data_IF_530273139944
#
_entry.id   IF_530273139944
#
_cell.length_a   1.000
_cell.length_b   1.000
_cell.length_c   1.000
_cell.angle_alpha   90.00
_cell.angle_beta   90.00
_cell.angle_gamma   90.00
#
_symmetry.space_group_name_H-M   'P 1'
#
loop_
_entity.id
_entity.type
_entity.pdbx_description
1 polymer ?
#
# COMPACT_ATOMS: atom_id res chain seq x y z
N UNK A 1 -30.32 -1.92 22.55
CA UNK A 1 -29.95 -3.31 23.12
C UNK A 1 -30.29 -4.50 21.92
N UNK A 2 -29.41 -5.78 21.62
CA UNK A 2 -29.95 -6.61 20.46
C UNK A 2 -30.23 -7.95 21.06
N UNK A 3 -31.34 -8.63 21.24
CA UNK A 3 -31.03 -9.94 21.68
C UNK A 3 -31.38 -10.81 21.05
N UNK A 4 -30.97 -11.81 20.74
CA UNK A 4 -30.97 -13.63 20.16
C UNK A 4 -32.48 -13.90 20.32
N UNK A 5 -32.90 -13.99 19.11
CA UNK A 5 -34.33 -14.70 19.59
C UNK A 5 -34.23 -16.49 19.78
N UNK A 6 -33.60 -17.13 19.47
CA UNK A 6 -32.99 -18.80 20.15
C UNK A 6 -32.29 -18.85 20.85
N UNK A 7 -31.61 -17.49 21.70
CA UNK A 7 -31.03 -17.79 23.05
C UNK A 7 -31.11 -17.05 24.39
N UNK A 8 -30.42 -16.93 25.14
CA UNK A 8 -30.11 -15.76 26.66
C UNK A 8 -29.14 -14.66 26.15
N UNK A 9 -28.81 -15.01 25.24
CA UNK A 9 -27.88 -14.06 24.67
C UNK A 9 -28.06 -12.35 24.78
N UNK A 10 -27.71 -11.63 25.09
CA UNK A 10 -27.84 -10.02 24.90
C UNK A 10 -26.78 -9.43 24.73
N UNK A 11 -26.80 -8.44 23.73
CA UNK A 11 -25.55 -7.71 23.41
C UNK A 11 -26.02 -5.82 23.48
N UNK A 12 -25.02 -5.24 23.76
CA UNK A 12 -25.57 -3.49 23.95
C UNK A 12 -25.11 -3.14 22.49
N UNK A 13 -25.27 -2.59 21.53
CA UNK A 13 -24.75 -1.66 20.97
C UNK A 13 -25.48 -0.80 20.82
N UNK A 14 -24.41 0.35 20.84
CA UNK A 14 -24.73 1.51 20.82
C UNK A 14 -25.19 2.38 19.68
N UNK A 15 -25.98 3.68 19.85
CA UNK A 15 -26.71 4.17 18.79
C UNK A 15 -25.08 4.58 17.85
N UNK A 16 -25.65 4.93 16.45
CA UNK A 16 -24.42 5.41 15.58
C UNK A 16 -24.12 6.98 15.89
N UNK A 17 -22.77 7.62 16.11
CA UNK A 17 -22.88 9.11 15.81
C UNK A 17 -22.96 9.75 14.72
N UNK A 18 -22.65 8.44 13.57
CA UNK A 18 -22.63 9.46 12.51
C UNK A 18 -21.38 10.44 11.73
N UNK A 19 -20.46 10.35 13.40
CA UNK A 19 -19.17 10.80 12.55
C UNK A 19 -18.32 10.26 11.46
N UNK A 20 -17.87 11.04 11.21
CA UNK A 20 -17.23 10.06 9.62
C UNK A 20 -15.57 9.84 10.20
N UNK A 21 -15.14 9.98 11.67
CA UNK A 21 -13.82 9.51 12.13
C UNK A 21 -14.50 8.32 12.96
N UNK A 22 -15.75 8.54 13.01
CA UNK A 22 -16.13 7.45 14.47
C UNK A 22 -15.86 5.78 13.59
N UNK A 23 -15.05 5.18 14.41
CA UNK A 23 -14.71 3.69 13.65
C UNK A 23 -15.72 2.56 13.57
N UNK A 24 -16.67 3.09 14.51
CA UNK A 24 -18.20 1.91 14.64
C UNK A 24 -18.79 2.26 13.47
N UNK A 25 -19.15 3.81 13.23
CA UNK A 25 -20.28 3.84 12.31
C UNK A 25 -19.85 4.05 10.79
N UNK A 26 -17.73 4.09 10.46
CA UNK A 26 -17.55 3.56 9.59
C UNK A 26 -17.10 2.42 9.44
N UNK A 27 -17.61 1.69 10.17
CA UNK A 27 -16.75 0.02 9.36
C UNK A 27 -17.56 -0.41 8.55
N UNK A 28 -18.77 -0.09 8.32
CA UNK A 28 -19.47 -0.45 7.35
C UNK A 28 -19.11 -0.07 5.89
N UNK A 29 -18.82 1.79 5.60
CA UNK A 29 -18.10 1.82 4.66
C UNK A 29 -16.72 1.48 4.19
N UNK A 30 -16.16 1.15 5.61
CA UNK A 30 -14.58 0.67 4.79
C UNK A 30 -14.32 -0.45 5.00
N UNK A 31 -15.24 -1.59 5.29
CA UNK A 31 -15.43 -2.97 4.91
C UNK A 31 -15.84 -3.12 3.07
N UNK A 32 -16.48 -2.42 2.74
CA UNK A 32 -17.42 -2.22 1.41
C UNK A 32 -16.00 -1.92 0.49
N UNK A 33 -15.28 -1.10 1.22
CA UNK A 33 -13.94 -0.14 0.45
C UNK A 33 -12.99 -1.33 0.15
N UNK A 34 -12.88 -2.01 1.29
CA UNK A 34 -11.72 -3.00 1.03
C UNK A 34 -12.15 -3.92 0.84
N UNK A 35 -13.60 -4.49 0.30
CA UNK A 35 -14.01 -5.50 -0.49
C UNK A 35 -13.87 -5.07 -1.95
N UNK A 36 -14.06 -3.82 -2.56
CA UNK A 36 -13.91 -3.57 -3.66
C UNK A 36 -12.48 -3.08 -3.99
N UNK A 37 -11.72 -3.03 -3.24
CA UNK A 37 -10.23 -3.32 -3.43
C UNK A 37 -9.43 -4.76 -3.34
N UNK A 38 -10.23 -5.76 -2.72
CA UNK A 38 -9.61 -7.07 -3.00
C UNK A 38 -10.27 -8.00 -4.16
N UNK A 39 -11.35 -7.19 -4.62
CA UNK A 39 -11.96 -7.53 -5.92
C UNK A 39 -10.96 -7.17 -6.96
N UNK A 40 -9.86 -6.13 -7.13
CA UNK A 40 -8.87 -5.30 -8.03
C UNK A 40 -7.90 -6.62 -8.07
N UNK A 41 -7.78 -7.22 -7.37
CA UNK A 41 -6.63 -7.97 -7.36
C UNK A 41 -5.93 -9.09 -7.86
N UNK A 42 -4.91 -8.67 -9.05
CA UNK A 42 -4.10 -9.45 -9.93
C UNK A 42 -3.92 -10.61 -9.16
N UNK A 43 -3.93 -12.06 -10.00
CA UNK A 43 -3.21 -13.33 -9.70
C UNK A 43 -1.89 -13.57 -9.60
N UNK A 44 -1.18 -12.85 -8.33
CA UNK A 44 0.61 -13.00 -7.89
C UNK A 44 0.23 -13.30 -6.32
N UNK A 45 1.76 -13.51 -5.71
CA UNK A 45 2.15 -13.12 -4.53
C UNK A 45 2.34 -11.58 -4.60
N UNK A 46 2.29 -10.74 -3.08
CA UNK A 46 2.39 -9.31 -3.32
C UNK A 46 3.46 -9.33 -2.14
N UNK A 47 4.07 -8.39 -2.43
CA UNK A 47 4.80 -7.66 -1.59
C UNK A 47 5.19 -6.48 -1.41
N UNK A 48 5.30 -6.24 0.10
CA UNK A 48 5.70 -4.56 1.03
C UNK A 48 7.00 -4.01 0.52
N UNK A 49 7.19 -3.06 -0.10
CA UNK A 49 8.08 -2.54 -0.42
C UNK A 49 8.06 -1.43 0.31
N UNK A 50 9.30 -0.39 1.30
CA UNK A 50 8.85 0.35 1.71
C UNK A 50 10.96 1.30 1.44
N UNK A 51 10.35 2.58 0.99
CA UNK A 51 11.11 3.44 0.43
C UNK A 51 11.10 5.00 1.53
N UNK A 52 12.32 4.90 2.65
CA UNK A 52 12.01 6.07 3.69
C UNK A 52 13.14 7.08 3.65
N UNK A 53 12.52 8.08 3.40
CA UNK A 53 12.96 9.54 2.87
C UNK A 53 14.60 9.69 4.06
N UNK A 54 16.23 9.93 3.80
CA UNK A 54 17.04 9.87 4.70
C UNK A 54 16.57 11.33 5.64
N UNK A 55 17.06 11.05 7.14
CA UNK A 55 17.27 11.99 8.32
C UNK A 55 17.72 13.12 7.95
N UNK A 56 18.49 13.29 7.18
CA UNK A 56 19.28 14.93 6.57
C UNK A 56 18.32 15.42 5.30
N UNK A 57 17.12 14.68 4.77
CA UNK A 57 16.28 15.43 3.96
C UNK A 57 15.02 15.64 4.88
N UNK A 58 15.06 15.40 6.03
CA UNK A 58 13.60 15.98 6.86
C UNK A 58 12.83 17.01 6.39
N UNK A 59 13.89 17.85 6.75
CA UNK A 59 13.65 19.59 7.06
C UNK A 59 13.21 19.97 5.63
N UNK A 60 13.75 19.55 4.78
CA UNK A 60 13.73 20.08 3.84
C UNK A 60 12.31 19.57 2.89
N UNK A 61 11.88 18.53 3.19
CA UNK A 61 10.48 17.84 3.04
C UNK A 61 9.38 18.61 3.90
N UNK A 62 9.67 18.56 5.63
CA UNK A 62 9.27 19.33 6.25
C UNK A 62 8.49 20.88 5.82
N UNK A 63 9.76 21.49 5.14
CA UNK A 63 9.06 23.11 4.43
C UNK A 63 8.61 23.16 3.15
N UNK A 64 8.67 22.16 2.18
CA UNK A 64 8.34 21.87 1.00
C UNK A 64 8.04 20.41 0.99
N UNK A 65 6.48 20.02 1.13
CA UNK A 65 6.03 19.25 1.60
C UNK A 65 5.50 18.90 0.36
N UNK A 66 4.34 19.36 -0.42
CA UNK A 66 3.94 19.10 -1.99
C UNK A 66 4.79 18.61 -2.61
N UNK A 67 6.32 19.35 -2.60
CA UNK A 67 7.24 18.98 -4.12
C UNK A 67 7.78 17.55 -3.58
N UNK A 68 8.06 17.77 -2.17
CA UNK A 68 9.29 16.71 -2.11
C UNK A 68 7.90 15.58 -1.66
N UNK A 69 6.73 15.47 -1.11
CA UNK A 69 6.04 14.20 -1.12
C UNK A 69 5.83 13.59 -2.29
N UNK A 70 5.44 14.48 -3.80
CA UNK A 70 5.12 14.29 -5.12
C UNK A 70 6.35 13.14 -5.36
N UNK A 71 7.89 13.91 -5.40
CA UNK A 71 9.04 13.11 -5.86
C UNK A 71 9.27 12.16 -5.00
N UNK A 72 9.23 11.50 -3.70
CA UNK A 72 9.38 10.08 -3.26
C UNK A 72 8.02 9.53 -3.67
N UNK A 73 7.25 9.83 -3.59
CA UNK A 73 5.93 8.77 -4.46
C UNK A 73 6.48 8.13 -6.20
N UNK A 74 6.99 9.74 -6.36
CA UNK A 74 7.43 9.00 -8.35
C UNK A 74 8.64 8.46 -8.15
N UNK A 75 9.62 8.97 -7.26
CA UNK A 75 11.06 8.06 -7.15
C UNK A 75 10.94 6.77 -6.70
N UNK A 76 10.03 6.29 -5.82
CA UNK A 76 9.71 5.33 -5.26
C UNK A 76 9.23 4.04 -6.60
N UNK A 77 8.44 5.02 -7.61
CA UNK A 77 7.61 4.05 -8.29
C UNK A 77 8.65 3.76 -9.59
N UNK A 78 9.56 4.48 -9.92
CA UNK A 78 9.92 4.66 -11.21
C UNK A 78 11.26 3.65 -10.72
N UNK A 79 11.98 3.39 -9.59
CA UNK A 79 12.72 2.34 -9.07
C UNK A 79 12.44 1.15 -9.17
N UNK A 80 10.88 0.71 -8.79
CA UNK A 80 10.12 -0.52 -8.97
C UNK A 80 9.91 -0.46 -10.55
N UNK A 81 9.37 0.16 -11.44
CA UNK A 81 9.12 0.05 -12.68
C UNK A 81 10.28 -0.33 -13.57
N UNK A 82 11.44 0.11 -12.88
CA UNK A 82 13.31 0.26 -13.47
C UNK A 82 12.98 -1.44 -13.07
N UNK A 83 13.42 -2.03 -11.97
CA UNK A 83 13.65 -3.24 -11.62
C UNK A 83 12.43 -4.39 -12.27
N UNK A 84 11.49 -4.04 -12.16
CA UNK A 84 10.76 -4.77 -12.37
C UNK A 84 11.26 -5.03 -14.60
N UNK A 85 11.18 -3.94 -14.86
CA UNK A 85 12.06 -4.31 -16.56
C UNK A 85 12.89 -4.59 -16.30
N UNK A 86 13.61 -4.78 -15.88
CA UNK A 86 15.09 -5.28 -15.57
C UNK A 86 15.29 -7.15 -15.00
N UNK A 87 14.36 -7.20 -14.11
CA UNK A 87 14.11 -8.28 -13.65
C UNK A 87 13.79 -9.63 -14.49
N UNK A 88 14.81 -10.63 -14.74
CA UNK A 88 14.70 -12.15 -15.84
C UNK A 88 13.62 -12.55 -15.65
N UNK A 89 12.78 -12.64 -15.09
CA UNK A 89 11.29 -13.20 -15.11
C UNK A 89 10.44 -12.76 -15.58
N UNK A 90 10.34 -10.72 -14.54
CA UNK A 90 8.79 -9.75 -14.94
C UNK A 90 8.97 -9.40 -16.30
N UNK A 91 9.96 -9.08 -16.91
CA UNK A 91 10.37 -8.14 -18.12
C UNK A 91 9.16 -7.51 -18.22
N UNK A 92 8.47 -6.42 -17.64
CA UNK A 92 7.43 -6.30 -18.04
C UNK A 92 6.98 -4.89 -17.49
N UNK A 93 5.52 -4.79 -17.54
CA UNK A 93 5.40 -3.30 -16.94
C UNK A 93 4.32 -3.98 -15.97
N UNK A 94 5.11 -3.04 -14.57
CA UNK A 94 4.62 -3.49 -13.21
C UNK A 94 3.02 -2.79 -13.15
N UNK A 95 2.32 -3.20 -11.87
CA UNK A 95 1.65 -2.48 -11.00
C UNK A 95 1.83 -2.08 -9.67
N UNK A 96 1.28 -0.75 -8.92
CA UNK A 96 1.63 -0.95 -7.53
C UNK A 96 0.63 0.08 -7.21
N UNK A 97 0.39 -0.54 -5.60
CA UNK A 97 -0.68 0.69 -4.79
C UNK A 97 0.52 1.53 -3.95
N UNK A 98 0.91 2.78 -3.84
CA UNK A 98 1.56 3.61 -3.18
C UNK A 98 0.87 4.25 -2.01
N UNK A 99 1.23 4.30 -0.75
CA UNK A 99 1.13 5.01 0.12
C UNK A 99 2.03 5.84 1.02
N UNK A 100 1.56 7.29 1.11
CA UNK A 100 3.31 7.54 1.57
C UNK A 100 2.28 8.04 3.03
N UNK A 101 3.43 7.86 4.13
CA UNK A 101 3.48 7.75 5.53
C UNK A 101 3.75 8.86 5.91
N UNK A 102 3.52 9.95 6.86
CA UNK A 102 4.53 11.03 7.39
C UNK A 102 5.42 11.12 8.64
N UNK A 103 4.73 10.09 9.31
CA UNK A 103 5.50 9.91 10.62
C UNK A 103 5.13 8.42 10.96
N UNK A 104 5.95 8.22 12.35
CA UNK A 104 6.43 6.68 13.03
C UNK A 104 5.62 6.55 13.43
N UNK A 105 5.31 5.23 14.10
CA UNK A 105 4.53 4.86 15.27
C UNK A 105 4.84 5.53 16.34
N UNK A 106 6.14 5.86 16.36
CA UNK A 106 5.94 6.75 17.52
C UNK A 106 5.70 8.50 17.33
N UNK A 107 4.89 9.00 16.13
CA UNK A 107 4.65 10.11 16.10
C UNK A 107 5.92 10.83 15.46
N UNK A 108 7.19 10.28 15.69
CA UNK A 108 8.11 11.16 14.96
C UNK A 108 7.93 11.44 13.38
N UNK A 109 8.59 12.84 13.43
CA UNK A 109 8.34 12.87 11.70
C UNK A 109 9.38 11.68 10.60
N UNK A 110 8.67 11.26 10.05
CA UNK A 110 9.60 10.11 9.66
C UNK A 110 8.71 10.11 8.08
N UNK A 111 9.22 10.85 6.96
CA UNK A 111 8.37 10.24 5.56
C UNK A 111 8.85 8.91 4.92
N UNK A 112 8.13 8.64 4.87
CA UNK A 112 8.05 7.26 4.22
C UNK A 112 7.09 6.35 2.71
N UNK A 113 7.27 5.84 2.10
CA UNK A 113 6.62 5.03 0.55
C UNK A 113 6.76 4.11 1.37
N UNK A 114 5.40 3.68 1.46
CA UNK A 114 4.53 2.03 0.58
C UNK A 114 4.38 1.28 -0.44
N UNK A 115 4.71 0.66 -0.90
CA UNK A 115 4.49 0.08 -2.18
C UNK A 115 3.99 -1.29 -1.93
N UNK A 116 2.90 -1.80 -2.36
CA UNK A 116 2.27 -3.19 -2.16
C UNK A 116 1.94 -2.96 -3.88
N UNK A 117 3.51 -4.15 -4.10
CA UNK A 117 3.33 -4.51 -5.31
C UNK A 117 3.43 -6.27 -5.47
N UNK A 118 2.28 -6.33 -6.72
CA UNK A 118 1.94 -7.85 -7.25
C UNK A 118 3.47 -8.01 -7.71
N UNK A 119 4.06 -9.71 -7.70
CA UNK A 119 5.19 -9.73 -7.88
C UNK A 119 4.77 -10.66 -9.65
N UNK A 120 4.16 -9.77 -10.53
CA UNK A 120 3.98 -9.64 -11.86
C UNK A 120 3.60 -8.55 -12.72
N UNK A 121 3.81 -8.77 -13.78
CA UNK A 121 4.18 -7.88 -15.20
C UNK A 121 3.55 -8.21 -16.28
N UNK A 122 3.01 -6.72 -17.15
CA UNK A 122 2.32 -7.14 -18.35
C UNK A 122 3.26 -6.80 -19.45
N UNK A 123 3.65 -7.83 -20.67
CA UNK A 123 4.69 -7.31 -21.11
C UNK A 123 3.33 -7.19 -22.37
N UNK A 124 3.29 -5.60 -22.42
CA UNK A 124 2.18 -4.73 -23.57
C UNK A 124 2.24 -5.59 -24.87
N UNK A 125 3.41 -5.54 -25.28
CA UNK A 125 4.12 -5.95 -26.83
C UNK A 125 3.75 -7.43 -26.82
N UNK A 126 3.80 -8.41 -26.36
CA UNK A 126 3.69 -9.71 -26.17
C UNK A 126 2.28 -10.25 -26.20
N UNK A 127 1.43 -9.15 -25.05
CA UNK A 127 -0.05 -9.52 -24.66
C UNK A 127 0.34 -10.56 -23.47
N UNK A 128 1.31 -10.69 -22.56
CA UNK A 128 1.93 -11.70 -21.90
C UNK A 128 1.82 -11.31 -20.22
N UNK A 129 1.14 -12.32 -19.58
CA UNK A 129 1.46 -12.14 -18.18
C UNK A 129 2.56 -13.07 -17.63
N UNK A 130 3.46 -12.35 -16.63
CA UNK A 130 4.55 -12.45 -16.48
C UNK A 130 4.51 -12.61 -14.72
N UNK A 131 4.81 -13.78 -13.99
CA UNK A 131 4.82 -13.72 -12.55
C UNK A 131 6.43 -13.94 -12.17
N UNK A 132 6.41 -14.03 -10.88
CA UNK A 132 7.40 -14.10 -10.07
C UNK A 132 7.01 -15.33 -8.84
N UNK A 133 8.04 -15.99 -8.62
CA UNK A 133 7.24 -16.70 -7.45
C UNK A 133 8.80 -17.74 -6.47
N UNK A 134 9.31 -16.85 -6.61
CA UNK A 134 10.92 -16.74 -5.86
C UNK A 134 10.32 -16.73 -4.10
N UNK A 135 9.40 -16.77 -3.91
CA UNK A 135 9.74 -15.98 -2.59
C UNK A 135 10.28 -14.73 -2.12
N UNK A 136 10.81 -14.10 -3.16
CA UNK A 136 11.34 -12.73 -3.17
C UNK A 136 11.10 -12.05 -4.24
N UNK A 137 10.89 -10.89 -4.50
CA UNK A 137 10.79 -9.42 -5.22
C UNK A 137 12.20 -9.22 -5.74
N UNK A 138 12.40 -8.49 -5.36
CA UNK A 138 13.97 -7.46 -5.79
C UNK A 138 15.00 -7.86 -3.87
N UNK A 139 16.18 -7.17 -4.52
CA UNK A 139 17.23 -6.64 -3.86
C UNK A 139 17.01 -5.77 -2.87
N UNK A 140 16.87 -5.72 -1.69
CA UNK A 140 17.37 -4.61 -1.00
C UNK A 140 18.05 -3.70 -1.12
N UNK A 141 19.59 -4.25 -1.12
CA UNK A 141 20.65 -3.45 -1.21
C UNK A 141 20.60 -2.77 -2.67
N UNK A 142 20.26 -3.51 -3.58
CA UNK A 142 20.52 -2.95 -4.90
C UNK A 142 19.06 -1.69 -5.25
N UNK A 143 18.05 -1.79 -4.65
CA UNK A 143 16.72 -0.75 -4.06
C UNK A 143 17.26 0.50 -3.13
N UNK A 144 18.16 -0.13 -2.45
CA UNK A 144 18.73 1.46 -1.73
C UNK A 144 19.96 2.08 -2.11
N UNK A 145 20.49 1.38 -3.68
CA UNK A 145 21.75 2.33 -4.29
C UNK A 145 20.70 3.19 -4.91
#
# INVERSE_FOLDING_TARGET
EVQCTECDHHLIMPHSCGHRSCPHCQHHESQQWLERQLKKQVPAEYFLLTFTLPKEFRELAWRHQRVLYSFMIRCAWETVKLFTQNDKKLKGTAGAIAVLHTHSRRLDYHPHVHLVVPAAAIDKKKKLWRTKNDGYLFNHKALAK
#
